data_IF_915768822983
#
_entry.id   IF_915768822983
#
_cell.length_a   1.000
_cell.length_b   1.000
_cell.length_c   1.000
_cell.angle_alpha   90.00
_cell.angle_beta   90.00
_cell.angle_gamma   90.00
#
_symmetry.space_group_name_H-M   'P 1'
#
loop_
_entity.id
_entity.type
_entity.pdbx_description
1 polymer ?
#
# COMPACT_ATOMS: atom_id res chain seq x y z
N UNK A 1 -26.88 93.13 56.34
CA UNK A 1 -26.19 92.43 55.36
C UNK A 1 -25.26 93.30 54.73
N UNK A 2 -24.10 92.91 54.42
CA UNK A 2 -22.84 94.00 54.29
C UNK A 2 -22.65 93.39 52.17
N UNK A 3 -22.59 95.11 51.74
CA UNK A 3 -22.99 94.86 50.46
C UNK A 3 -22.10 93.32 49.31
N UNK A 4 -20.95 92.71 50.12
CA UNK A 4 -20.54 91.47 49.95
C UNK A 4 -21.55 90.53 49.86
N UNK A 5 -22.39 90.55 51.00
CA UNK A 5 -23.38 89.57 50.88
C UNK A 5 -24.17 89.63 49.89
N UNK A 6 -24.77 90.96 49.45
CA UNK A 6 -25.46 91.00 47.81
C UNK A 6 -25.05 90.59 46.97
N UNK A 7 -23.59 90.45 46.91
CA UNK A 7 -22.92 90.65 45.71
C UNK A 7 -22.62 88.89 45.30
N UNK A 8 -22.60 88.18 46.72
CA UNK A 8 -22.67 86.89 46.52
C UNK A 8 -24.01 86.26 46.22
N UNK A 9 -25.10 86.70 46.46
CA UNK A 9 -26.32 86.02 46.07
C UNK A 9 -26.43 86.48 44.92
N UNK A 10 -26.30 87.58 44.55
CA UNK A 10 -26.38 88.24 42.78
C UNK A 10 -25.76 87.24 42.05
N UNK A 11 -24.32 87.26 42.39
CA UNK A 11 -23.48 85.81 41.83
C UNK A 11 -23.84 84.71 41.66
N UNK A 12 -24.14 83.83 42.93
CA UNK A 12 -24.87 82.45 42.73
C UNK A 12 -25.85 82.33 42.07
N UNK A 13 -27.31 83.54 41.97
CA UNK A 13 -28.35 83.86 40.92
C UNK A 13 -27.99 83.69 39.27
N UNK A 14 -26.93 84.39 38.82
CA UNK A 14 -26.29 84.64 37.51
C UNK A 14 -25.70 83.71 37.08
N UNK A 15 -25.32 82.84 38.30
CA UNK A 15 -24.43 81.68 37.64
C UNK A 15 -24.81 80.44 38.42
N UNK A 16 -25.90 80.09 38.70
CA UNK A 16 -26.42 78.60 38.34
C UNK A 16 -26.58 77.55 37.14
N UNK A 17 -27.20 78.40 36.60
CA UNK A 17 -27.68 77.64 35.05
C UNK A 17 -26.20 77.32 34.94
N UNK A 18 -25.01 78.11 34.25
CA UNK A 18 -23.83 77.96 33.86
C UNK A 18 -23.18 76.69 34.85
N UNK A 19 -23.21 76.29 36.13
CA UNK A 19 -22.42 75.58 37.22
C UNK A 19 -23.55 74.47 36.68
N UNK A 20 -24.81 74.24 36.59
CA UNK A 20 -25.55 73.18 36.59
C UNK A 20 -25.39 72.32 34.96
N UNK A 21 -24.52 73.34 34.03
CA UNK A 21 -24.43 72.94 32.55
C UNK A 21 -23.23 72.69 33.07
N UNK A 22 -22.32 72.90 33.71
CA UNK A 22 -20.29 72.71 33.81
C UNK A 22 -20.87 71.26 34.31
N UNK A 23 -21.65 71.08 35.20
CA UNK A 23 -21.53 69.86 36.30
C UNK A 23 -22.44 68.57 35.27
N UNK A 24 -23.07 68.92 34.54
CA UNK A 24 -23.48 67.82 33.33
C UNK A 24 -22.46 67.52 32.57
N UNK A 25 -21.52 68.35 32.12
CA UNK A 25 -20.28 68.27 31.33
C UNK A 25 -19.33 67.50 32.63
N UNK A 26 -19.46 67.45 33.41
CA UNK A 26 -18.43 67.13 34.14
C UNK A 26 -18.60 65.71 34.43
N UNK A 27 -19.65 65.25 34.88
CA UNK A 27 -20.53 63.86 34.89
C UNK A 27 -20.40 63.04 33.71
N UNK A 28 -20.72 63.60 32.20
CA UNK A 28 -20.79 63.02 31.13
C UNK A 28 -18.69 62.66 30.66
N UNK A 29 -18.02 63.41 31.49
CA UNK A 29 -16.78 62.95 31.00
C UNK A 29 -16.13 61.84 32.05
N UNK A 30 -16.71 62.28 33.18
CA UNK A 30 -16.15 61.28 34.25
C UNK A 30 -16.46 59.88 34.18
N UNK A 31 -18.04 59.75 33.12
CA UNK A 31 -18.59 58.73 32.85
C UNK A 31 -18.15 57.99 31.56
N UNK A 32 -17.66 58.93 30.70
CA UNK A 32 -16.50 58.50 29.86
C UNK A 32 -15.15 57.73 30.30
N UNK A 33 -14.94 58.87 31.06
CA UNK A 33 -13.63 58.26 31.71
C UNK A 33 -13.72 56.63 32.38
N UNK A 34 -14.54 56.48 33.15
CA UNK A 34 -15.00 55.44 33.39
C UNK A 34 -15.11 54.35 32.65
N UNK A 35 -15.90 54.51 31.30
CA UNK A 35 -15.84 53.15 30.27
C UNK A 35 -14.02 52.81 29.81
N UNK A 36 -13.36 54.09 29.44
CA UNK A 36 -12.45 53.93 29.22
C UNK A 36 -11.35 53.28 30.05
N UNK A 37 -11.38 53.53 31.31
CA UNK A 37 -10.57 53.11 32.43
C UNK A 37 -11.21 51.59 33.10
N UNK A 38 -11.99 51.56 32.57
CA UNK A 38 -12.59 50.03 32.92
C UNK A 38 -12.73 49.14 31.65
N UNK A 39 -12.00 48.06 31.63
CA UNK A 39 -11.93 46.96 30.85
C UNK A 39 -12.56 46.42 29.95
N UNK A 40 -13.57 46.29 31.17
CA UNK A 40 -15.44 45.26 31.50
C UNK A 40 -15.98 46.23 30.16
N UNK A 41 -16.44 48.14 30.92
CA UNK A 41 -17.13 48.23 29.82
C UNK A 41 -16.63 49.07 28.43
N UNK A 42 -15.33 48.99 28.27
CA UNK A 42 -14.90 49.36 26.97
C UNK A 42 -14.53 47.67 26.13
N UNK A 43 -14.75 46.66 26.62
CA UNK A 43 -14.31 45.26 26.08
C UNK A 43 -15.84 44.98 25.51
N UNK A 44 -17.07 45.36 26.31
CA UNK A 44 -18.22 45.73 25.58
C UNK A 44 -18.69 46.51 24.81
N UNK A 45 -18.05 47.23 24.40
CA UNK A 45 -18.32 48.21 22.78
C UNK A 45 -16.97 48.39 22.34
N UNK A 46 -15.90 47.55 22.13
CA UNK A 46 -14.63 47.64 21.84
C UNK A 46 -15.19 46.14 20.74
N UNK A 47 -15.21 45.29 21.53
CA UNK A 47 -15.37 43.47 21.38
C UNK A 47 -16.51 42.82 20.01
N UNK A 48 -17.91 43.59 19.68
CA UNK A 48 -18.30 43.83 18.47
C UNK A 48 -17.81 44.23 17.57
N UNK A 49 -16.94 45.19 18.18
CA UNK A 49 -16.13 46.04 16.04
C UNK A 49 -15.06 45.03 16.06
N UNK A 50 -14.66 44.25 16.97
CA UNK A 50 -13.45 43.75 16.88
C UNK A 50 -13.64 42.08 15.81
N UNK A 51 -15.14 41.85 16.48
CA UNK A 51 -15.77 40.61 16.18
C UNK A 51 -15.95 40.55 14.36
N UNK A 52 -16.95 41.45 13.80
CA UNK A 52 -17.07 42.13 13.11
C UNK A 52 -16.27 41.76 11.68
N UNK A 53 -14.77 42.74 12.44
CA UNK A 53 -13.43 42.84 11.81
C UNK A 53 -13.05 41.38 11.43
N UNK A 54 -12.98 40.88 12.49
CA UNK A 54 -12.34 39.17 12.51
C UNK A 54 -13.63 38.14 11.65
N UNK A 55 -14.50 38.18 11.70
CA UNK A 55 -15.36 37.80 10.75
C UNK A 55 -15.36 38.57 9.19
N UNK A 56 -14.76 39.61 8.59
CA UNK A 56 -14.93 40.27 7.50
C UNK A 56 -13.47 39.60 7.27
N UNK A 57 -12.40 39.90 8.09
CA UNK A 57 -11.26 39.27 7.73
C UNK A 57 -11.27 37.37 7.48
N UNK A 58 -11.75 36.49 8.08
CA UNK A 58 -12.27 35.40 8.16
C UNK A 58 -12.44 34.98 6.79
N UNK A 59 -13.72 35.78 6.19
CA UNK A 59 -14.23 35.90 4.51
C UNK A 59 -13.36 35.90 3.52
N UNK A 60 -12.19 36.99 3.91
CA UNK A 60 -11.31 37.40 2.55
C UNK A 60 -10.17 36.56 2.92
N UNK A 61 -10.09 35.69 3.88
CA UNK A 61 -8.66 34.84 3.97
C UNK A 61 -8.36 34.10 2.65
N UNK A 62 -9.60 33.19 2.09
CA UNK A 62 -9.35 32.18 0.77
C UNK A 62 -8.86 33.51 -0.44
N UNK A 63 -9.67 34.83 -0.65
CA UNK A 63 -9.17 35.32 -1.53
C UNK A 63 -7.78 36.04 -1.63
N UNK A 64 -7.01 36.79 -0.21
CA UNK A 64 -5.94 37.20 -0.16
C UNK A 64 -4.56 36.45 0.55
N UNK A 65 -5.12 34.91 1.33
CA UNK A 65 -4.20 34.35 1.74
C UNK A 65 -3.61 33.38 0.64
N UNK A 66 -4.77 32.91 0.01
CA UNK A 66 -5.33 31.30 -0.60
C UNK A 66 -4.29 31.03 -1.97
N UNK A 67 -3.87 32.74 -3.11
CA UNK A 67 -2.76 32.34 -3.59
C UNK A 67 -1.43 32.32 -3.02
N UNK A 68 -1.49 32.72 -1.85
CA UNK A 68 0.14 33.14 -1.40
C UNK A 68 0.03 31.63 -0.44
N UNK A 69 -0.19 30.97 0.17
CA UNK A 69 -0.48 29.29 0.11
C UNK A 69 -0.30 28.68 -0.52
N UNK A 70 -1.13 28.97 -1.47
CA UNK A 70 -0.91 27.93 -2.48
C UNK A 70 0.26 27.77 -3.53
N UNK A 71 0.65 29.10 -3.49
CA UNK A 71 2.16 29.00 -4.08
C UNK A 71 3.20 28.73 -3.03
N UNK A 72 3.36 29.04 -2.02
CA UNK A 72 4.10 28.32 -0.88
C UNK A 72 4.36 26.84 -1.03
N UNK A 73 3.01 25.99 -0.89
CA UNK A 73 2.71 24.74 -0.96
C UNK A 73 3.51 24.25 -2.28
N UNK A 74 3.21 24.98 -3.39
CA UNK A 74 3.63 24.55 -4.60
C UNK A 74 5.03 24.51 -5.00
N UNK A 75 6.03 25.14 -4.13
CA UNK A 75 7.39 25.36 -3.82
C UNK A 75 7.76 24.27 -2.96
N UNK A 76 6.98 24.48 -2.06
CA UNK A 76 7.62 23.30 -0.84
C UNK A 76 7.28 22.32 -1.65
N UNK A 77 6.15 22.13 -1.94
CA UNK A 77 6.31 20.47 -2.51
C UNK A 77 7.50 20.07 -3.84
N UNK A 78 8.18 21.07 -4.47
CA UNK A 78 9.10 20.97 -5.68
C UNK A 78 9.85 20.96 -5.06
N UNK A 79 10.80 21.68 -3.44
CA UNK A 79 11.94 21.23 -3.18
C UNK A 79 12.20 20.05 -2.30
N UNK A 80 10.82 19.57 -1.57
CA UNK A 80 11.17 18.57 -0.57
C UNK A 80 10.51 17.65 -1.44
N UNK A 81 10.74 17.14 -2.52
CA UNK A 81 10.67 16.16 -3.60
C UNK A 81 10.36 14.74 -2.24
N UNK A 82 11.34 14.02 -1.80
CA UNK A 82 12.11 12.98 -1.06
C UNK A 82 10.82 12.45 -0.19
N UNK A 83 10.30 13.37 0.56
CA UNK A 83 9.54 13.60 1.67
C UNK A 83 8.14 13.44 0.64
N UNK A 84 7.96 14.36 -0.08
CA UNK A 84 6.36 13.94 -0.91
C UNK A 84 6.51 12.65 -0.83
N UNK A 85 7.45 11.74 -1.83
CA UNK A 85 7.56 10.60 -2.49
C UNK A 85 7.44 10.01 -1.42
N UNK A 86 7.99 9.92 -0.08
CA UNK A 86 8.01 8.99 0.78
C UNK A 86 6.96 8.67 1.60
N UNK A 87 6.14 9.67 1.57
CA UNK A 87 4.85 9.65 1.97
C UNK A 87 3.77 9.54 0.95
N UNK A 88 3.92 9.64 -0.30
CA UNK A 88 2.76 9.15 -1.20
C UNK A 88 3.03 7.81 -1.68
N UNK A 89 4.26 7.07 -1.97
CA UNK A 89 4.54 5.84 -1.72
C UNK A 89 3.89 4.81 -1.82
N UNK A 90 3.37 4.18 -0.18
CA UNK A 90 2.62 3.66 0.60
C UNK A 90 0.81 3.76 -0.16
N UNK A 91 0.55 5.22 -0.60
CA UNK A 91 -1.02 5.35 -1.08
C UNK A 91 -0.77 5.35 -2.18
N UNK A 92 0.26 5.08 -2.96
CA UNK A 92 0.41 4.55 -4.52
C UNK A 92 0.44 3.41 -5.11
N UNK A 93 0.98 2.92 -3.74
CA UNK A 93 1.11 1.15 -3.77
C UNK A 93 -0.15 0.07 -3.43
N UNK A 94 -0.82 1.00 -2.70
CA UNK A 94 -2.06 0.50 -2.22
C UNK A 94 -2.80 0.90 -3.53
N UNK A 95 -2.97 1.71 -4.48
CA UNK A 95 -3.66 2.29 -5.35
C UNK A 95 -3.54 1.86 -6.79
N UNK A 96 -2.55 1.20 -6.72
CA UNK A 96 -1.30 0.26 -8.24
C UNK A 96 -1.96 -1.10 -7.39
N UNK A 97 -2.10 -1.93 -6.50
CA UNK A 97 -2.39 -3.23 -6.19
C UNK A 97 -3.99 -3.37 -6.36
N UNK A 98 -4.60 -2.10 -5.69
CA UNK A 98 -6.33 -1.79 -6.32
C UNK A 98 -6.43 -2.21 -7.62
N UNK A 99 -5.71 -1.24 -8.44
CA UNK A 99 -5.77 -1.03 -10.13
C UNK A 99 -6.04 -2.01 -10.74
N UNK A 100 -4.70 -3.03 -10.70
CA UNK A 100 -4.21 -4.16 -10.76
C UNK A 100 -5.06 -5.52 -10.79
N UNK A 101 -5.71 -5.44 -8.90
CA UNK A 101 -6.48 -6.50 -9.03
C UNK A 101 -7.80 -6.23 -9.52
N UNK A 102 -8.49 -4.74 -9.82
CA UNK A 102 -9.85 -4.62 -10.69
C UNK A 102 -9.32 -4.91 -12.15
N UNK A 103 -8.49 -4.84 -12.73
CA UNK A 103 -8.08 -5.25 -13.90
C UNK A 103 -8.08 -6.56 -14.21
N UNK A 104 -7.49 -7.39 -13.16
CA UNK A 104 -7.94 -9.19 -13.26
C UNK A 104 -9.13 -9.18 -13.08
N UNK A 105 -9.96 -8.97 -12.21
CA UNK A 105 -11.40 -9.08 -11.87
C UNK A 105 -12.16 -8.99 -13.22
N UNK A 106 -11.94 -7.81 -13.87
CA UNK A 106 -12.18 -7.17 -15.05
C UNK A 106 -12.08 -8.26 -16.18
N UNK A 107 -10.65 -9.20 -16.24
CA UNK A 107 -10.66 -10.25 -17.31
C UNK A 107 -11.21 -11.55 -16.76
N UNK A 108 -11.11 -11.46 -15.31
CA UNK A 108 -11.78 -12.30 -15.16
C UNK A 108 -13.41 -12.84 -15.19
N UNK A 109 -14.20 -11.68 -14.95
CA UNK A 109 -15.42 -11.57 -15.61
C UNK A 109 -16.15 -11.79 -16.75
N UNK A 110 -14.71 -11.29 -18.18
CA UNK A 110 -15.15 -11.34 -19.57
C UNK A 110 -14.69 -12.79 -19.84
N UNK A 111 -13.59 -13.73 -19.27
CA UNK A 111 -13.45 -15.24 -19.76
C UNK A 111 -14.53 -15.70 -18.72
N UNK A 112 -15.13 -15.11 -17.79
CA UNK A 112 -16.49 -16.13 -17.72
C UNK A 112 -17.47 -15.79 -18.10
N UNK A 113 -17.87 -14.69 -18.44
CA UNK A 113 -19.14 -14.68 -19.52
C UNK A 113 -18.84 -15.12 -21.23
N UNK A 114 -17.23 -15.41 -21.52
CA UNK A 114 -16.85 -16.09 -22.82
C UNK A 114 -16.97 -17.61 -22.76
N UNK A 115 -16.91 -18.10 -21.66
CA UNK A 115 -16.91 -19.26 -20.99
C UNK A 115 -18.53 -19.99 -20.82
N UNK A 116 -18.86 -18.76 -20.15
CA UNK A 116 -20.07 -19.54 -19.88
C UNK A 116 -21.43 -19.71 -21.11
N UNK A 117 -21.10 -18.80 -22.07
CA UNK A 117 -21.75 -18.98 -23.58
C UNK A 117 -20.76 -19.71 -24.44
N UNK A 118 -19.55 -20.72 -23.91
CA UNK A 118 -19.15 -21.70 -24.88
C UNK A 118 -19.62 -22.86 -24.25
N UNK A 119 -19.30 -22.95 -22.77
CA UNK A 119 -19.98 -24.33 -21.80
C UNK A 119 -20.89 -24.60 -22.58
N UNK A 120 -22.10 -24.17 -22.99
CA UNK A 120 -23.51 -24.94 -23.35
C UNK A 120 -23.30 -25.85 -24.79
N UNK A 121 -22.18 -25.45 -25.45
CA UNK A 121 -22.05 -26.14 -26.28
C UNK A 121 -21.04 -26.85 -26.75
N UNK A 122 -19.59 -26.80 -25.83
CA UNK A 122 -18.41 -27.41 -25.45
C UNK A 122 -18.81 -28.21 -24.19
N UNK A 123 -20.02 -28.21 -23.36
CA UNK A 123 -20.14 -29.30 -22.32
C UNK A 123 -20.67 -30.25 -23.45
N UNK A 124 -21.42 -29.90 -24.05
CA UNK A 124 -22.58 -31.05 -25.38
C UNK A 124 -21.77 -32.00 -25.73
N UNK A 125 -20.45 -31.73 -26.46
CA UNK A 125 -19.66 -31.98 -27.24
C UNK A 125 -18.95 -32.46 -26.46
N UNK A 126 -18.00 -31.97 -25.05
CA UNK A 126 -17.54 -32.97 -24.19
C UNK A 126 -18.17 -33.79 -23.49
N UNK A 127 -19.61 -34.31 -22.59
CA UNK A 127 -20.32 -35.61 -22.56
C UNK A 127 -20.44 -35.99 -23.59
N UNK A 128 -20.31 -35.98 -24.81
CA UNK A 128 -20.28 -36.87 -26.04
C UNK A 128 -18.66 -37.45 -25.77
N UNK A 129 -18.17 -36.77 -25.94
CA UNK A 129 -16.37 -37.34 -26.20
C UNK A 129 -16.01 -38.22 -25.18
N UNK A 130 -16.50 -37.70 -23.38
CA UNK A 130 -16.11 -38.51 -22.46
C UNK A 130 -17.02 -40.14 -22.54
N UNK A 131 -17.92 -39.88 -22.70
CA UNK A 131 -18.73 -41.15 -22.80
C UNK A 131 -17.98 -42.25 -23.97
N UNK A 132 -17.87 -41.63 -24.67
CA UNK A 132 -16.95 -42.58 -25.92
C UNK A 132 -15.56 -42.82 -26.02
N UNK A 133 -14.37 -41.94 -25.11
CA UNK A 133 -13.09 -42.10 -25.12
C UNK A 133 -12.70 -42.51 -23.43
N UNK A 134 -13.93 -42.44 -22.27
CA UNK A 134 -13.42 -42.96 -20.65
C UNK A 134 -12.58 -42.77 -20.13
N UNK A 135 -12.25 -41.06 -20.38
CA UNK A 135 -10.88 -40.27 -19.86
C UNK A 135 -12.05 -39.75 -18.32
N UNK A 136 -11.56 -39.37 -17.31
CA UNK A 136 -11.70 -38.85 -16.22
C UNK A 136 -12.17 -37.51 -16.33
N UNK A 137 -12.81 -36.87 -15.43
CA UNK A 137 -13.80 -35.81 -15.26
C UNK A 137 -12.51 -34.30 -14.83
N UNK A 138 -11.55 -34.93 -14.16
CA UNK A 138 -10.62 -34.49 -13.20
C UNK A 138 -10.01 -33.25 -13.79
N UNK A 139 -9.08 -33.77 -15.34
CA UNK A 139 -8.12 -33.01 -16.05
C UNK A 139 -8.58 -31.88 -17.11
N UNK A 140 -9.85 -32.03 -17.04
CA UNK A 140 -10.28 -30.42 -17.55
C UNK A 140 -10.67 -29.42 -16.45
N UNK A 141 -10.70 -29.34 -15.63
CA UNK A 141 -10.87 -27.51 -14.70
C UNK A 141 -9.74 -27.39 -14.69
N UNK A 142 -8.86 -27.39 -15.08
CA UNK A 142 -6.82 -26.65 -14.80
C UNK A 142 -6.52 -25.83 -16.43
N UNK A 143 -8.01 -25.97 -16.87
CA UNK A 143 -7.33 -24.79 -18.47
C UNK A 143 -7.92 -23.36 -18.14
N UNK A 144 -8.75 -23.19 -17.03
CA UNK A 144 -9.49 -21.87 -16.90
C UNK A 144 -8.98 -20.62 -15.88
N UNK A 145 -8.17 -21.13 -15.05
CA UNK A 145 -7.52 -19.33 -14.38
C UNK A 145 -6.03 -19.33 -14.47
N UNK A 146 -5.77 -18.17 -15.50
CA UNK A 146 -4.50 -17.33 -15.84
C UNK A 146 -3.26 -18.01 -15.88
N UNK A 147 -2.60 -18.35 -16.87
CA UNK A 147 -1.95 -19.49 -16.67
C UNK A 147 -1.14 -19.29 -15.77
N UNK A 148 -0.84 -19.72 -14.89
CA UNK A 148 0.70 -19.89 -13.95
C UNK A 148 1.61 -20.68 -14.78
N UNK A 149 2.64 -20.03 -15.03
CA UNK A 149 3.76 -20.68 -15.71
C UNK A 149 5.48 -21.09 -15.22
N UNK A 150 5.76 -22.40 -15.05
CA UNK A 150 6.91 -22.37 -14.58
C UNK A 150 7.75 -21.97 -14.92
N UNK A 151 8.74 -21.20 -15.06
CA UNK A 151 9.62 -20.30 -16.23
C UNK A 151 10.86 -21.05 -15.57
N UNK A 152 11.30 -21.16 -14.52
CA UNK A 152 12.93 -21.96 -13.95
C UNK A 152 12.60 -23.25 -12.77
N UNK A 153 13.53 -23.77 -12.62
CA UNK A 153 13.51 -25.02 -11.63
C UNK A 153 14.74 -24.66 -11.28
N UNK A 154 15.03 -25.26 -10.29
CA UNK A 154 16.95 -25.05 -9.25
C UNK A 154 16.78 -26.30 -8.37
N UNK A 155 17.40 -27.18 -8.60
CA UNK A 155 17.81 -27.99 -7.51
C UNK A 155 19.15 -27.90 -6.81
N UNK A 156 18.74 -27.25 -5.67
CA UNK A 156 20.30 -26.40 -5.11
C UNK A 156 20.79 -27.01 -3.48
N UNK A 157 22.13 -27.59 -3.78
CA UNK A 157 22.67 -28.36 -2.71
C UNK A 157 22.41 -27.35 -0.85
N UNK A 158 21.71 -28.26 0.01
CA UNK A 158 21.54 -27.26 1.13
C UNK A 158 22.83 -27.00 1.82
N UNK A 159 23.50 -25.81 2.19
CA UNK A 159 24.30 -25.11 2.79
C UNK A 159 25.16 -24.66 2.26
N UNK A 160 25.65 -25.37 0.73
CA UNK A 160 26.53 -24.79 0.00
C UNK A 160 26.34 -23.91 -0.75
N UNK A 161 25.06 -24.28 -1.35
CA UNK A 161 24.29 -23.07 -2.25
C UNK A 161 24.68 -23.85 -3.36
N UNK A 162 25.61 -24.71 -4.10
CA UNK A 162 25.83 -25.30 -5.73
C UNK A 162 24.38 -25.58 -5.67
N UNK A 163 24.29 -25.24 -7.49
CA UNK A 163 23.47 -25.68 -7.88
C UNK A 163 24.23 -26.99 -8.51
N UNK A 164 22.97 -28.32 -7.78
CA UNK A 164 22.88 -29.58 -8.72
C UNK A 164 22.48 -29.73 -10.19
N UNK A 165 21.60 -28.61 -10.65
CA UNK A 165 20.68 -28.80 -11.88
C UNK A 165 19.46 -27.75 -11.89
N UNK A 166 19.40 -27.50 -13.28
CA UNK A 166 18.12 -26.71 -13.58
C UNK A 166 17.65 -26.70 -14.84
N UNK A 167 16.10 -26.57 -14.71
CA UNK A 167 15.62 -26.33 -15.64
C UNK A 167 14.87 -24.75 -16.24
N UNK A 168 15.02 -24.37 -17.59
CA UNK A 168 14.59 -23.30 -17.37
C UNK A 168 13.56 -23.34 -19.18
N UNK A 169 12.67 -22.56 -19.40
CA UNK A 169 11.94 -22.27 -20.45
C UNK A 169 12.60 -21.49 -21.39
N UNK A 170 13.06 -20.15 -20.20
CA UNK A 170 13.91 -19.00 -21.00
C UNK A 170 15.57 -19.13 -19.90
N UNK A 171 15.84 -19.09 -20.49
CA UNK A 171 17.46 -18.48 -20.12
C UNK A 171 17.32 -17.08 -19.48
N UNK A 172 16.50 -16.93 -18.66
CA UNK A 172 16.48 -14.71 -17.99
C UNK A 172 17.44 -15.16 -16.95
N UNK A 173 17.52 -15.92 -16.22
CA UNK A 173 18.27 -15.81 -14.86
C UNK A 173 19.61 -16.25 -14.44
N UNK A 174 20.35 -15.83 -13.90
CA UNK A 174 22.00 -16.27 -13.89
C UNK A 174 21.59 -17.52 -12.66
N UNK A 175 22.02 -18.51 -13.18
CA UNK A 175 21.70 -19.54 -12.11
C UNK A 175 22.65 -19.84 -11.14
N UNK A 176 24.22 -19.20 -11.38
CA UNK A 176 24.82 -19.15 -9.65
C UNK A 176 24.60 -18.24 -9.17
N UNK A 177 24.57 -16.80 -9.66
CA UNK A 177 23.79 -15.63 -9.22
C UNK A 177 22.79 -16.05 -8.10
N UNK A 178 21.75 -16.95 -8.76
CA UNK A 178 19.90 -17.17 -8.37
C UNK A 178 20.54 -18.20 -7.11
N UNK A 179 21.35 -19.11 -7.65
CA UNK A 179 21.34 -20.25 -6.45
C UNK A 179 22.42 -19.63 -4.73
N UNK A 180 23.28 -18.72 -5.28
CA UNK A 180 23.94 -17.93 -4.06
C UNK A 180 22.76 -17.38 -3.49
N UNK A 181 22.18 -16.59 -3.71
CA UNK A 181 21.19 -15.35 -3.55
C UNK A 181 20.14 -16.26 -2.38
N UNK A 182 19.74 -17.33 -3.49
CA UNK A 182 18.53 -18.14 -2.46
C UNK A 182 19.25 -18.73 -0.78
N UNK A 183 20.38 -19.01 -1.35
CA UNK A 183 20.91 -19.74 0.20
C UNK A 183 21.12 -18.84 1.18
N UNK A 184 21.65 -17.79 0.98
CA UNK A 184 21.68 -16.56 1.66
C UNK A 184 20.51 -16.20 2.40
N UNK A 185 19.58 -16.28 1.38
CA UNK A 185 18.49 -15.44 2.13
C UNK A 185 17.81 -16.52 3.11
N UNK A 186 17.67 -17.41 2.19
CA UNK A 186 17.15 -18.99 2.79
C UNK A 186 18.03 -19.23 4.63
N UNK A 187 19.21 -18.83 4.66
CA UNK A 187 19.92 -18.89 5.96
C UNK A 187 19.99 -17.97 6.50
N UNK A 188 19.53 -16.28 5.81
CA UNK A 188 19.32 -15.36 7.18
C UNK A 188 18.07 -15.69 7.75
N UNK A 189 17.06 -16.07 7.15
CA UNK A 189 15.91 -15.85 7.74
C UNK A 189 15.75 -17.09 8.68
N UNK A 190 16.05 -18.63 8.10
CA UNK A 190 16.47 -19.43 9.36
C UNK A 190 17.20 -19.01 10.60
N UNK A 191 18.52 -18.62 10.68
CA UNK A 191 18.56 -17.81 11.39
C UNK A 191 18.38 -16.89 12.35
N UNK A 192 17.43 -15.87 11.47
CA UNK A 192 16.49 -15.04 12.35
C UNK A 192 15.57 -15.11 13.42
N UNK A 193 14.87 -16.38 12.49
CA UNK A 193 13.67 -17.04 13.61
C UNK A 193 13.78 -18.21 14.38
N UNK A 194 15.11 -18.32 14.95
CA UNK A 194 15.85 -19.06 16.52
C UNK A 194 14.73 -19.97 16.24
N UNK A 195 13.74 -20.76 15.75
CA UNK A 195 12.50 -21.85 15.86
C UNK A 195 13.28 -22.86 15.00
N UNK A 196 13.02 -24.12 15.62
CA UNK A 196 13.22 -25.33 15.02
C UNK A 196 12.35 -25.80 14.13
N UNK A 197 12.50 -25.72 12.79
CA UNK A 197 11.86 -26.93 11.80
C UNK A 197 10.78 -25.86 11.24
N UNK A 198 11.22 -24.47 10.77
CA UNK A 198 10.50 -23.22 9.89
C UNK A 198 11.60 -23.42 9.25
N UNK A 199 11.18 -23.67 7.29
CA UNK A 199 11.69 -23.31 6.56
C UNK A 199 11.06 -22.42 5.57
N UNK A 200 11.88 -21.55 5.14
CA UNK A 200 11.09 -20.40 3.90
C UNK A 200 10.51 -20.79 3.06
N UNK A 201 9.60 -20.73 2.47
CA UNK A 201 8.48 -21.94 1.33
C UNK A 201 8.53 -21.23 0.47
N UNK A 202 8.44 -19.36 0.60
CA UNK A 202 7.62 -19.21 -0.71
C UNK A 202 8.42 -17.26 -0.37
N UNK A 203 8.52 -16.59 -1.74
CA UNK A 203 9.22 -15.77 -1.86
C UNK A 203 8.48 -14.94 -3.29
N UNK A 204 8.04 -14.09 -2.62
CA UNK A 204 6.87 -12.54 -3.56
C UNK A 204 7.93 -11.93 -4.23
N UNK A 205 7.96 -11.93 -5.72
CA UNK A 205 8.72 -10.79 -6.34
C UNK A 205 7.99 -10.08 -7.64
N UNK A 206 7.30 -9.06 -7.31
CA UNK A 206 6.13 -8.65 -8.61
C UNK A 206 5.42 -9.54 -9.12
N UNK A 207 5.47 -9.83 -10.10
CA UNK A 207 4.62 -10.97 -10.76
C UNK A 207 5.24 -12.49 -10.73
N UNK A 208 6.09 -12.45 -9.87
CA UNK A 208 7.05 -13.72 -10.32
C UNK A 208 6.58 -14.45 -8.71
N UNK A 209 6.21 -15.59 -8.11
CA UNK A 209 6.65 -16.18 -7.29
C UNK A 209 7.85 -17.44 -6.96
N UNK A 210 8.49 -17.73 -6.39
CA UNK A 210 9.59 -18.76 -5.61
C UNK A 210 9.17 -19.79 -4.88
N UNK A 211 8.82 -20.65 -5.02
CA UNK A 211 8.30 -21.50 -4.16
C UNK A 211 9.72 -22.47 -3.53
N UNK A 212 10.03 -22.38 -2.91
CA UNK A 212 11.16 -23.21 -1.95
C UNK A 212 10.62 -24.51 -1.40
N UNK A 213 11.23 -26.16 -2.04
CA UNK A 213 10.62 -27.31 -0.92
C UNK A 213 11.81 -27.58 -0.43
N UNK A 214 11.97 -27.41 1.03
CA UNK A 214 13.34 -27.99 1.60
C UNK A 214 13.10 -29.67 1.13
N UNK A 215 14.27 -30.48 1.69
CA UNK A 215 14.83 -31.79 1.40
C UNK A 215 15.83 -31.39 2.64
N UNK A 216 16.37 -33.10 3.16
CA UNK A 216 16.99 -32.95 3.67
C UNK A 216 18.73 -32.66 3.20
N UNK A 217 19.25 -32.80 1.88
CA UNK A 217 20.24 -32.73 1.62
C UNK A 217 20.38 -31.32 0.28
N UNK A 218 19.02 -31.13 0.20
CA UNK A 218 18.35 -30.30 -0.92
C UNK A 218 17.43 -29.49 -1.06
N UNK A 219 17.70 -28.34 -1.57
CA UNK A 219 15.96 -28.10 -1.77
C UNK A 219 15.89 -27.38 -3.43
N UNK A 220 14.67 -27.41 -3.81
CA UNK A 220 13.75 -27.22 -4.93
C UNK A 220 13.41 -25.74 -4.98
N UNK A 221 13.78 -24.66 -6.04
CA UNK A 221 13.22 -23.66 -5.84
C UNK A 221 12.31 -23.59 -7.33
N UNK A 222 11.23 -23.16 -7.55
CA UNK A 222 10.77 -22.95 -8.87
C UNK A 222 9.95 -21.54 -8.94
N UNK A 223 10.96 -21.16 -9.76
CA UNK A 223 9.92 -19.89 -10.28
C UNK A 223 8.49 -19.94 -11.24
N UNK A 224 7.51 -19.71 -10.27
CA UNK A 224 6.21 -19.76 -11.32
C UNK A 224 6.07 -17.50 -11.45
N UNK A 225 5.53 -17.63 -12.96
CA UNK A 225 4.92 -16.80 -13.58
C UNK A 225 3.24 -16.83 -12.78
N UNK A 226 2.72 -15.25 -12.85
CA UNK A 226 1.29 -15.60 -13.12
C UNK A 226 0.40 -15.32 -11.73
N UNK A 227 -0.65 -16.15 -11.60
CA UNK A 227 -1.36 -16.52 -10.31
C UNK A 227 -0.83 -17.82 -9.90
N UNK A 228 -0.34 -17.31 -8.68
CA UNK A 228 0.27 -18.48 -7.35
C UNK A 228 -0.85 -18.61 -6.50
N UNK A 229 -2.20 -19.56 -6.81
CA UNK A 229 -3.48 -20.17 -5.96
C UNK A 229 -2.59 -21.09 -5.68
N UNK A 230 -3.75 -21.83 -4.70
CA UNK A 230 -3.84 -23.12 -3.91
C UNK A 230 -3.51 -24.57 -4.59
N UNK A 231 -4.43 -24.70 -5.31
CA UNK A 231 -4.79 -25.45 -6.32
C UNK A 231 -2.94 -25.77 -7.02
N UNK A 232 -2.79 -24.38 -7.59
CA UNK A 232 -1.30 -24.22 -8.26
C UNK A 232 -0.13 -24.80 -7.28
N UNK A 233 -0.49 -24.27 -6.12
CA UNK A 233 0.89 -24.75 -4.78
C UNK A 233 0.68 -26.03 -5.11
N UNK A 234 -0.34 -26.39 -4.52
CA UNK A 234 -0.48 -28.04 -4.56
C UNK A 234 -0.36 -28.77 -5.90
N UNK A 235 -0.53 -28.66 -6.92
CA UNK A 235 0.29 -29.59 -7.88
C UNK A 235 1.52 -29.18 -7.84
N UNK A 236 2.11 -27.82 -7.78
CA UNK A 236 3.78 -27.64 -7.31
C UNK A 236 4.30 -28.91 -7.05
N UNK A 237 3.68 -28.49 -5.84
CA UNK A 237 4.23 -29.50 -4.45
C UNK A 237 4.56 -31.11 -5.25
N UNK A 238 2.91 -31.64 -5.64
CA UNK A 238 3.00 -32.78 -5.78
C UNK A 238 4.23 -33.22 -6.91
N UNK A 239 4.04 -32.48 -8.13
CA UNK A 239 5.49 -32.79 -9.17
C UNK A 239 6.13 -32.69 -8.23
N UNK A 240 7.19 -31.81 -7.72
CA UNK A 240 8.26 -31.50 -6.84
C UNK A 240 8.63 -32.72 -6.28
N UNK A 241 7.43 -33.16 -5.48
CA UNK A 241 7.59 -34.63 -4.69
C UNK A 241 8.09 -35.55 -5.66
N UNK A 242 7.12 -36.28 -6.91
CA UNK A 242 7.45 -37.19 -7.73
C UNK A 242 8.72 -36.93 -8.38
N UNK A 243 9.19 -35.66 -8.42
CA UNK A 243 10.68 -35.58 -9.07
C UNK A 243 11.64 -36.28 -8.09
N UNK A 244 11.55 -35.56 -6.62
CA UNK A 244 12.18 -35.67 -5.71
C UNK A 244 12.08 -37.08 -5.38
N UNK A 245 11.32 -38.39 -5.36
CA UNK A 245 10.97 -39.59 -5.14
C UNK A 245 12.48 -40.07 -6.42
N UNK A 246 12.12 -39.90 -7.46
CA UNK A 246 13.22 -40.09 -8.58
C UNK A 246 14.36 -40.06 -8.63
N UNK A 247 15.00 -38.44 -8.15
CA UNK A 247 16.42 -38.05 -7.61
C UNK A 247 16.81 -38.49 -6.99
N UNK A 248 16.13 -39.01 -5.58
CA UNK A 248 16.89 -39.10 -4.66
C UNK A 248 17.19 -41.07 -4.87
N UNK A 249 16.34 -41.42 -5.58
CA UNK A 249 16.41 -42.95 -6.14
C UNK A 249 17.79 -42.85 -7.06
N UNK A 250 18.04 -41.80 -8.29
CA UNK A 250 19.14 -42.18 -8.81
C UNK A 250 20.58 -41.44 -7.88
N UNK A 251 20.72 -40.63 -7.23
CA UNK A 251 21.63 -40.55 -6.47
C UNK A 251 22.09 -41.56 -5.30
N UNK A 252 21.02 -42.57 -4.90
CA UNK A 252 21.57 -43.71 -4.13
C UNK A 252 22.24 -44.97 -5.03
N UNK A 253 21.64 -44.82 -6.20
CA UNK A 253 21.85 -46.03 -7.27
C UNK A 253 23.40 -45.47 -7.62
N UNK A 254 23.45 -44.24 -8.33
CA UNK A 254 24.64 -44.04 -9.21
C UNK A 254 24.96 -42.53 -8.58
N UNK A 255 26.26 -42.92 -7.79
CA UNK A 255 27.23 -41.68 -7.47
C UNK A 255 27.56 -41.07 -8.39
N UNK A 256 27.81 -41.24 -9.60
CA UNK A 256 28.60 -40.71 -10.49
C UNK A 256 27.70 -39.87 -11.37
N UNK A 257 26.59 -39.33 -10.67
CA UNK A 257 24.95 -38.61 -11.59
C UNK A 257 25.82 -37.57 -11.96
N UNK A 258 25.63 -37.32 -13.40
CA UNK A 258 26.11 -36.06 -13.75
C UNK A 258 24.86 -34.62 -14.01
N UNK A 259 25.14 -33.47 -14.00
CA UNK A 259 24.23 -32.20 -13.74
C UNK A 259 23.43 -32.57 -15.10
N UNK A 260 23.71 -33.38 -15.84
CA UNK A 260 22.98 -33.59 -17.34
C UNK A 260 21.86 -34.47 -17.18
N UNK A 261 21.89 -35.31 -16.32
CA UNK A 261 21.44 -36.18 -15.50
C UNK A 261 19.97 -36.04 -15.09
N UNK A 262 20.75 -34.36 -14.03
CA UNK A 262 19.73 -34.02 -13.13
C UNK A 262 18.82 -33.34 -14.57
N UNK A 263 19.13 -32.42 -15.15
CA UNK A 263 18.64 -31.52 -16.13
C UNK A 263 17.15 -32.23 -16.78
N UNK A 264 17.74 -33.57 -17.85
CA UNK A 264 17.23 -34.33 -18.47
C UNK A 264 15.68 -35.29 -17.38
N UNK A 265 15.77 -35.27 -16.27
CA UNK A 265 14.99 -35.64 -15.10
C UNK A 265 14.01 -34.27 -15.09
N UNK A 266 14.63 -33.07 -14.53
CA UNK A 266 14.11 -31.85 -14.50
C UNK A 266 13.29 -31.93 -16.16
N UNK A 267 13.63 -31.89 -16.65
CA UNK A 267 12.79 -31.44 -18.29
C UNK A 267 11.47 -32.48 -18.09
N UNK A 268 11.90 -33.64 -17.70
CA UNK A 268 10.88 -34.87 -17.87
C UNK A 268 9.38 -34.06 -16.41
N UNK A 269 9.83 -33.54 -15.84
CA UNK A 269 8.94 -33.05 -14.36
C UNK A 269 8.41 -31.98 -15.25
N UNK A 270 8.88 -30.92 -15.53
CA UNK A 270 8.59 -29.69 -15.47
C UNK A 270 8.42 -28.83 -16.72
N UNK A 271 8.31 -29.89 -17.73
CA UNK A 271 8.20 -29.57 -19.39
C UNK A 271 6.87 -29.24 -19.75
N UNK A 272 5.67 -29.79 -19.03
CA UNK A 272 4.11 -29.71 -19.15
C UNK A 272 4.18 -28.24 -19.26
N UNK A 273 3.61 -27.37 -19.72
CA UNK A 273 3.37 -25.95 -19.93
C UNK A 273 2.69 -25.09 -18.76
N UNK A 274 1.65 -26.01 -18.62
CA UNK A 274 0.22 -25.67 -17.04
C UNK A 274 0.67 -26.54 -15.98
N UNK A 275 0.56 -25.64 -14.80
CA UNK A 275 0.30 -25.96 -13.56
C UNK A 275 -0.84 -25.63 -13.28
#
# INVERSE_FOLDING_TARGET
>A
MNENDKLNILKDILLTDDREYAETIAQKISALEKVLHTRSELAGKVDPIIDTRLDEFIEEIPKTLGPTITETLKEEIKNSKEQVVEALYPIMGRMIKKYVWQEIKLLSERVSTQVENSFSFRAWKRRLKAWITGVKEHDLILSELGDASIEQVFVIEKNSGILLGNYAKTETIDKEMFSGMLTAIKSFVEDAFQQKGQNLELIEYELYHIHIQSFVSYYIAVVVSGQYSTPVKNKLQDTIFKFSENFLSLMIYNPDITQNDIVNELNFYFNNDHI
#
